data_IF_072145740874
#
_entry.id   IF_072145740874
#
_cell.length_a   1.000
_cell.length_b   1.000
_cell.length_c   1.000
_cell.angle_alpha   90.00
_cell.angle_beta   90.00
_cell.angle_gamma   90.00
#
_symmetry.space_group_name_H-M   'P 1'
#
loop_
_entity.id
_entity.type
_entity.pdbx_description
1 polymer ?
#
# COMPACT_ATOMS: atom_id res chain seq x y z
N UNK A 1 5.71 2.65 -16.36
CA UNK A 1 5.90 3.48 -15.45
C UNK A 1 4.72 3.83 -15.30
N UNK A 2 4.56 4.62 -14.20
CA UNK A 2 2.94 4.95 -14.04
C UNK A 2 3.05 5.81 -12.61
N UNK A 3 2.23 7.38 -12.23
CA UNK A 3 2.66 7.90 -11.37
C UNK A 3 1.22 7.56 -10.45
N UNK A 4 1.06 7.54 -9.56
CA UNK A 4 -0.08 7.72 -8.53
C UNK A 4 0.36 8.90 -7.84
N UNK A 5 -1.17 9.56 -7.91
CA UNK A 5 -1.07 10.46 -7.40
C UNK A 5 -2.21 10.60 -6.01
N UNK A 6 -3.03 11.13 -5.41
CA UNK A 6 -3.36 10.73 -4.20
C UNK A 6 -5.06 10.50 -4.75
N UNK A 7 -5.91 9.71 -4.48
CA UNK A 7 -7.13 9.49 -4.77
C UNK A 7 -8.23 9.09 -3.60
N UNK A 8 -8.93 9.36 -4.05
CA UNK A 8 -10.08 9.02 -2.87
C UNK A 8 -10.39 7.70 -2.70
N UNK A 9 -9.67 6.86 -1.16
CA UNK A 9 -9.53 5.36 -0.73
C UNK A 9 -7.88 5.43 -0.38
N UNK A 10 -7.27 6.12 -0.74
CA UNK A 10 -5.66 6.14 -0.23
C UNK A 10 -5.02 7.26 0.68
N UNK A 11 -6.46 8.00 1.50
CA UNK A 11 -5.75 8.68 2.57
C UNK A 11 -5.52 7.85 3.63
N UNK A 12 -5.07 8.50 4.82
CA UNK A 12 -4.42 7.57 5.98
C UNK A 12 -5.55 6.91 7.15
N UNK A 13 -6.93 7.51 6.47
CA UNK A 13 -8.18 7.08 6.94
C UNK A 13 -8.96 6.15 6.41
N UNK A 14 -8.64 5.92 4.94
CA UNK A 14 -9.92 5.67 4.40
C UNK A 14 -9.69 4.13 3.43
N UNK A 15 -8.23 3.57 4.00
CA UNK A 15 -8.36 1.83 3.20
C UNK A 15 -8.60 1.12 3.73
N UNK A 16 -9.66 0.39 2.92
CA UNK A 16 -10.81 -0.42 3.02
C UNK A 16 -10.09 -2.29 3.21
N UNK A 17 -9.04 -1.96 2.05
CA UNK A 17 -8.75 -3.46 1.64
C UNK A 17 -7.16 -3.91 1.19
N UNK A 18 -6.34 -4.47 0.91
CA UNK A 18 -5.59 -5.34 0.69
C UNK A 18 -5.23 -5.68 -0.82
N UNK A 19 -4.04 -5.37 -1.24
CA UNK A 19 -4.25 -6.45 -2.96
C UNK A 19 -2.95 -7.11 -2.85
N UNK A 20 -2.50 -7.97 -3.79
CA UNK A 20 -1.59 -9.00 -4.01
C UNK A 20 -1.51 -8.88 -5.86
N UNK A 21 -0.19 -8.69 -6.18
CA UNK A 21 0.15 -8.96 -7.58
C UNK A 21 0.87 -10.27 -7.58
N UNK A 22 0.42 -11.16 -8.41
CA UNK A 22 1.47 -12.62 -7.68
C UNK A 22 2.33 -13.29 -8.79
N UNK A 23 2.22 -12.01 -9.83
CA UNK A 23 3.59 -12.92 -11.13
C UNK A 23 4.06 -11.63 -11.54
N UNK A 24 3.97 -10.31 -10.69
CA UNK A 24 5.26 -9.38 -10.82
C UNK A 24 5.41 -8.53 -9.59
N UNK A 25 6.60 -8.03 -8.98
CA UNK A 25 6.48 -7.24 -8.51
C UNK A 25 6.55 -5.83 -8.76
N UNK A 26 6.26 -5.02 -7.85
CA UNK A 26 5.71 -3.45 -7.34
C UNK A 26 7.09 -2.90 -6.95
N UNK A 27 7.85 -1.51 -7.92
CA UNK A 27 8.27 -0.58 -7.34
C UNK A 27 7.88 0.72 -6.56
N UNK A 28 7.69 1.30 -5.83
CA UNK A 28 7.33 2.22 -4.92
C UNK A 28 8.45 3.57 -4.98
N UNK A 29 8.52 4.89 -5.56
CA UNK A 29 9.38 5.93 -4.88
C UNK A 29 8.30 6.89 -4.80
N UNK A 30 8.84 7.22 -3.41
CA UNK A 30 8.18 8.83 -3.07
C UNK A 30 8.88 9.99 -3.36
N UNK A 31 8.38 10.87 -4.27
CA UNK A 31 9.21 12.32 -4.32
C UNK A 31 8.80 13.48 -4.01
N UNK A 32 7.07 12.95 -3.46
CA UNK A 32 6.42 14.55 -2.92
C UNK A 32 5.12 13.89 -1.96
N UNK A 33 5.17 15.35 -0.89
CA UNK A 33 4.38 14.73 0.31
C UNK A 33 4.97 13.56 1.09
N UNK A 34 3.74 12.47 1.99
CA UNK A 34 3.51 11.85 2.90
C UNK A 34 3.31 10.76 2.87
N UNK A 35 3.49 9.10 2.71
CA UNK A 35 2.85 7.95 2.34
C UNK A 35 3.42 7.15 3.42
N UNK A 36 2.38 6.31 3.56
CA UNK A 36 2.95 5.11 4.18
C UNK A 36 2.65 3.36 3.59
N UNK A 37 3.74 3.41 3.58
CA UNK A 37 3.69 1.87 2.62
C UNK A 37 2.92 0.58 3.45
N UNK A 38 2.17 -0.17 3.71
CA UNK A 38 1.50 -1.65 4.71
C UNK A 38 1.64 -2.73 3.39
N UNK A 39 2.18 -3.50 4.54
CA UNK A 39 2.06 -4.90 3.90
C UNK A 39 1.17 -5.68 4.71
N UNK A 40 0.68 -6.69 4.00
CA UNK A 40 0.27 -7.23 5.48
C UNK A 40 0.24 -8.60 4.82
N UNK A 41 -0.10 -9.96 6.19
CA UNK A 41 0.42 -11.07 5.48
C UNK A 41 -1.38 -11.46 6.34
N UNK A 42 -2.02 -12.06 5.56
CA UNK A 42 -2.95 -13.01 5.88
C UNK A 42 -3.07 -14.88 6.68
N UNK A 43 -3.54 -14.43 7.82
CA UNK A 43 -2.92 -15.77 8.04
C UNK A 43 -4.45 -16.46 8.75
N UNK A 44 -5.13 -17.72 9.43
CA UNK A 44 -6.12 -18.11 9.12
C UNK A 44 -7.29 -17.89 9.15
N UNK A 45 -7.12 -16.89 10.38
CA UNK A 45 -8.17 -15.94 11.47
C UNK A 45 -8.14 -14.61 10.94
N UNK A 46 -6.98 -14.10 10.86
CA UNK A 46 -6.55 -12.82 10.85
C UNK A 46 -5.55 -12.08 10.16
N UNK A 47 -5.23 -10.53 9.94
CA UNK A 47 -4.20 -10.40 9.32
C UNK A 47 -3.59 -9.50 9.96
N UNK A 48 -2.21 -10.10 9.86
CA UNK A 48 -1.08 -9.16 10.38
C UNK A 48 -0.67 -7.92 9.54
N UNK A 49 -0.66 -6.75 9.93
CA UNK A 49 -0.14 -5.47 9.20
C UNK A 49 1.02 -4.86 9.59
N UNK A 50 1.59 -4.31 8.78
CA UNK A 50 2.48 -3.81 9.17
C UNK A 50 2.97 -2.76 8.02
N UNK A 51 3.33 -1.59 9.19
CA UNK A 51 3.40 -0.05 8.35
C UNK A 51 4.71 0.61 8.28
N UNK A 52 5.39 1.19 7.38
CA UNK A 52 6.54 1.94 7.25
C UNK A 52 6.23 3.10 6.46
N UNK A 53 6.61 4.47 7.06
CA UNK A 53 6.68 5.79 6.37
C UNK A 53 7.73 5.64 5.69
N UNK A 54 7.24 5.94 3.99
CA UNK A 54 8.52 6.25 3.33
C UNK A 54 9.20 7.27 3.47
N UNK A 55 10.32 6.98 2.70
CA UNK A 55 11.10 8.56 2.50
C UNK A 55 11.49 8.76 1.50
N UNK A 56 11.49 10.31 1.44
CA UNK A 56 11.78 11.03 -0.08
C UNK A 56 12.95 10.29 -1.15
N UNK A 57 12.45 9.83 -2.13
CA UNK A 57 13.71 9.35 -3.14
C UNK A 57 13.54 8.11 -2.91
N UNK A 58 13.94 7.25 -1.88
CA UNK A 58 13.81 6.03 -1.97
C UNK A 58 13.25 5.05 -2.22
N UNK A 59 13.80 3.88 -3.16
CA UNK A 59 12.91 2.89 -3.88
C UNK A 59 12.87 1.74 -2.71
N UNK A 60 11.41 1.14 -2.74
CA UNK A 60 10.58 0.55 -2.36
C UNK A 60 9.87 -0.91 -3.14
N UNK A 61 10.88 -1.97 -2.66
CA UNK A 61 10.05 -3.32 -3.65
C UNK A 61 9.21 -4.09 -2.79
N UNK A 62 8.13 -4.13 -3.90
CA UNK A 62 7.01 -4.86 -3.03
C UNK A 62 6.84 -6.41 -3.67
N UNK A 63 7.39 -7.75 -3.35
CA UNK A 63 7.64 -8.41 -4.40
C UNK A 63 6.40 -9.06 -4.62
N UNK A 64 6.55 -9.74 -5.80
CA UNK A 64 4.95 -10.78 -5.74
C UNK A 64 5.09 -11.52 -5.11
N UNK A 65 3.47 -11.66 -4.80
CA UNK A 65 2.74 -12.68 -3.76
C UNK A 65 2.59 -11.55 -2.45
N UNK A 66 3.00 -10.12 -2.26
CA UNK A 66 2.94 -9.95 -0.88
C UNK A 66 1.69 -9.17 -0.97
N UNK A 67 1.07 -8.68 -0.60
CA UNK A 67 -0.20 -8.31 0.26
C UNK A 67 -0.20 -7.11 0.59
N UNK A 68 -0.54 -5.97 0.44
CA UNK A 68 0.14 -4.56 0.23
C UNK A 68 -1.37 -3.36 0.09
N UNK A 69 -0.74 -2.28 0.60
CA UNK A 69 -1.58 -0.90 -0.13
C UNK A 69 -0.66 -0.12 0.37
N UNK A 70 -1.37 1.45 -0.08
CA UNK A 70 -0.74 2.39 0.32
C UNK A 70 -1.42 3.57 0.59
N UNK A 71 -1.08 4.60 1.72
CA UNK A 71 -2.03 5.52 2.53
C UNK A 71 -1.28 6.66 1.76
N UNK A 72 -1.57 7.82 1.59
CA UNK A 72 -1.05 8.96 1.16
C UNK A 72 -1.73 10.23 1.75
N UNK A 73 -1.64 11.10 1.59
CA UNK A 73 -1.81 12.92 2.05
C UNK A 73 -2.35 13.30 0.83
N UNK A 74 -2.69 14.35 0.54
CA UNK A 74 -3.11 15.14 -0.60
C UNK A 74 -2.48 15.45 -1.41
N UNK A 75 -1.35 15.64 -0.92
CA UNK A 75 -0.25 16.25 -1.84
C UNK A 75 1.31 14.96 -1.99
N UNK A 76 0.52 14.14 -2.02
CA UNK A 76 1.14 12.60 -2.30
C UNK A 76 1.88 12.76 -3.69
N UNK A 77 2.92 12.36 -4.08
CA UNK A 77 3.14 11.61 -5.65
C UNK A 77 4.09 10.90 -5.41
N UNK A 78 3.81 9.80 -6.63
CA UNK A 78 4.61 8.43 -5.92
C UNK A 78 4.61 7.49 -7.80
N UNK A 79 6.19 6.98 -7.50
CA UNK A 79 6.14 7.03 -8.93
C UNK A 79 5.98 5.34 -8.60
N UNK A 80 5.41 4.47 -9.67
CA UNK A 80 5.82 3.08 -9.68
C UNK A 80 5.61 2.47 -10.84
N UNK A 81 6.97 1.42 -10.37
CA UNK A 81 7.28 0.88 -11.92
C UNK A 81 7.17 -1.30 -11.84
N UNK A 82 5.97 -1.39 -12.69
CA UNK A 82 5.49 -2.57 -12.86
C UNK A 82 6.19 -3.20 -14.23
N UNK A 83 5.94 -4.54 -14.28
CA UNK A 83 5.93 -5.14 -15.55
C UNK A 83 4.81 -4.94 -15.97
N UNK A 84 4.62 -4.61 -17.35
CA UNK A 84 4.04 -3.68 -18.38
C UNK A 84 2.83 -4.63 -18.75
N UNK A 85 2.70 -6.08 -18.55
CA UNK A 85 1.91 -6.78 -18.95
C UNK A 85 1.71 -7.53 -18.02
N UNK A 86 1.18 -6.85 -16.80
CA UNK A 86 0.44 -7.60 -15.88
C UNK A 86 -1.14 -7.40 -16.34
N UNK A 87 -1.74 -8.42 -15.89
CA UNK A 87 -3.10 -9.00 -15.93
C UNK A 87 -4.26 -8.33 -15.31
N UNK A 88 -5.17 -7.61 -15.42
CA UNK A 88 -6.36 -7.91 -14.04
C UNK A 88 -6.34 -9.19 -13.30
N UNK A 89 -6.37 -9.98 -14.18
CA UNK A 89 -6.29 -11.34 -13.48
C UNK A 89 -5.29 -11.82 -12.44
N UNK A 90 -4.29 -11.09 -12.91
CA UNK A 90 -2.85 -11.19 -11.88
C UNK A 90 -3.31 -10.96 -10.35
N UNK A 91 -4.23 -10.06 -10.23
CA UNK A 91 -4.28 -9.16 -9.10
C UNK A 91 -5.62 -9.82 -8.16
N UNK A 92 -5.72 -10.10 -6.70
CA UNK A 92 -6.17 -10.21 -6.18
C UNK A 92 -6.84 -9.06 -4.64
N UNK A 93 -7.73 -8.90 -4.70
CA UNK A 93 -8.01 -7.66 -3.26
C UNK A 93 -8.77 -8.48 -2.06
N UNK A 94 -8.84 -8.41 -0.99
CA UNK A 94 -8.67 -8.32 0.35
C UNK A 94 -9.45 -7.39 1.24
N UNK A 95 -10.80 -7.41 1.38
CA UNK A 95 -11.21 -6.78 2.27
C UNK A 95 -10.88 -6.40 3.85
N UNK A 96 -10.39 -5.49 4.81
CA UNK A 96 -10.08 -5.54 6.00
C UNK A 96 -11.52 -5.57 6.88
N UNK A 97 -11.59 -6.07 7.67
CA UNK A 97 -12.73 -5.84 9.19
C UNK A 97 -12.26 -4.38 9.67
N UNK A 98 -13.49 -4.20 10.18
CA UNK A 98 -13.07 -3.16 10.94
C UNK A 98 -12.42 -3.10 12.23
N UNK A 99 -12.33 -3.89 12.67
CA UNK A 99 -11.27 -4.10 13.98
C UNK A 99 -9.24 -4.09 13.00
N UNK A 100 -9.75 -4.80 11.60
CA UNK A 100 -8.13 -4.30 11.07
C UNK A 100 -8.09 -3.03 10.52
N UNK A 101 -9.20 -2.32 10.15
CA UNK A 101 -8.92 -0.95 9.54
C UNK A 101 -8.71 0.01 11.06
N UNK A 102 -9.26 -0.26 12.30
CA UNK A 102 -9.09 0.36 13.72
C UNK A 102 -7.78 0.51 13.84
N UNK A 103 -7.26 -0.70 13.55
CA UNK A 103 -5.54 -1.06 14.22
C UNK A 103 -4.48 -0.53 13.08
N UNK A 104 -5.30 -0.66 11.70
CA UNK A 104 -4.09 -0.19 10.31
C UNK A 104 -4.40 1.73 10.97
N UNK A 105 -5.27 2.66 11.06
CA UNK A 105 -5.28 3.62 11.51
C UNK A 105 -4.65 4.24 12.11
N UNK A 106 -4.74 3.33 13.09
CA UNK A 106 -3.54 3.51 14.54
C UNK A 106 -2.16 3.62 14.75
N UNK A 107 -1.87 2.75 13.47
CA UNK A 107 -0.17 2.02 13.36
C UNK A 107 -0.26 3.44 12.19
N UNK A 108 -0.80 3.66 11.08
CA UNK A 108 -0.74 4.74 10.37
C UNK A 108 -0.22 6.39 10.83
N UNK A 109 -1.49 6.70 11.99
CA UNK A 109 -1.26 7.71 13.01
C UNK A 109 0.28 8.09 13.38
N UNK A 110 0.62 6.51 14.03
CA UNK A 110 2.09 6.79 15.25
C UNK A 110 3.06 6.79 13.83
N UNK A 111 2.70 6.40 12.75
CA UNK A 111 4.11 5.98 12.03
C UNK A 111 4.22 7.84 11.51
N UNK A 112 3.42 8.88 11.33
CA UNK A 112 3.18 9.57 10.80
C UNK A 112 3.81 10.88 12.11
N UNK A 113 4.17 10.41 13.35
CA UNK A 113 4.55 11.88 14.38
C UNK A 113 6.03 11.77 14.05
#
# INVERSE_FOLDING_TARGET
VAQLNYLPGHGFDEIEQIEVHRETDEVFILFKGDAILIEAKPQKDTISLYCERMKLGVTYNIPAGTWHNIAMNSDAEIIIVEKSNTHKQDCAYQRLSQLEKEDLYSMIRRNLL
#
